data_IF_562727142840
#
_entry.id   IF_562727142840
#
_cell.length_a   1.000
_cell.length_b   1.000
_cell.length_c   1.000
_cell.angle_alpha   90.00
_cell.angle_beta   90.00
_cell.angle_gamma   90.00
#
_symmetry.space_group_name_H-M   'P 1'
#
loop_
_entity.id
_entity.type
_entity.pdbx_description
1 polymer ?
#
# COMPACT_ATOMS: atom_id res chain seq x y z
N UNK A 1 -0.60 -22.14 7.14
CA UNK A 1 0.62 -22.08 6.39
C UNK A 1 0.68 -20.76 6.23
N UNK A 2 2.41 -19.95 6.59
CA UNK A 2 2.93 -18.61 5.83
C UNK A 2 3.65 -18.74 5.28
N UNK A 3 3.53 -18.19 3.85
CA UNK A 3 4.42 -18.40 2.86
C UNK A 3 5.39 -16.56 2.64
N UNK A 4 6.38 -17.26 2.69
CA UNK A 4 6.92 -15.71 2.05
C UNK A 4 8.19 -15.66 1.06
N UNK A 5 8.05 -14.26 0.16
CA UNK A 5 8.75 -14.26 -1.02
C UNK A 5 9.62 -13.22 -0.97
N UNK A 6 10.43 -13.36 -2.17
CA UNK A 6 11.17 -11.90 -1.81
C UNK A 6 11.30 -10.98 -3.34
N UNK A 7 11.04 -9.87 -3.60
CA UNK A 7 10.83 -9.51 -4.96
C UNK A 7 11.36 -8.15 -5.15
N UNK A 8 12.40 -8.24 -6.88
CA UNK A 8 13.09 -6.97 -6.46
C UNK A 8 12.58 -6.08 -7.27
N UNK A 9 11.67 -4.84 -6.87
CA UNK A 9 11.03 -3.51 -7.37
C UNK A 9 12.57 -2.78 -7.94
N UNK A 10 12.38 -1.87 -9.08
CA UNK A 10 13.33 -0.92 -9.20
C UNK A 10 13.36 0.29 -8.00
N UNK A 11 12.74 0.06 -7.04
CA UNK A 11 12.72 1.40 -5.81
C UNK A 11 13.40 0.31 -4.42
N UNK A 12 13.79 -0.76 -4.71
CA UNK A 12 14.38 -1.42 -4.00
C UNK A 12 13.19 -2.93 -3.52
N UNK A 13 13.74 -3.43 -2.38
CA UNK A 13 13.74 -4.92 -2.70
C UNK A 13 11.93 -5.32 -1.63
N UNK A 14 11.41 -5.78 -1.77
CA UNK A 14 10.10 -6.19 -0.76
C UNK A 14 9.74 -7.62 -0.95
N UNK A 15 9.41 -7.99 0.74
CA UNK A 15 9.01 -9.43 0.90
C UNK A 15 7.64 -8.84 0.87
N UNK A 16 7.29 -10.72 0.01
CA UNK A 16 5.83 -11.08 0.26
C UNK A 16 5.32 -12.25 1.14
N UNK A 17 4.25 -11.77 2.05
CA UNK A 17 3.66 -12.46 2.69
C UNK A 17 2.24 -12.88 2.23
N UNK A 18 1.75 -14.33 2.64
CA UNK A 18 0.74 -14.27 2.60
C UNK A 18 -0.04 -15.71 3.31
N UNK A 19 -0.74 -16.11 3.29
CA UNK A 19 -1.26 -17.63 3.41
C UNK A 19 -2.12 -18.36 2.70
N UNK A 20 -2.58 -19.66 2.92
CA UNK A 20 -3.21 -20.12 1.60
C UNK A 20 -4.31 -19.47 0.83
N UNK A 21 -5.36 -18.27 1.59
CA UNK A 21 -6.28 -17.90 0.79
C UNK A 21 -5.84 -16.29 0.65
N UNK A 22 -5.26 -15.55 1.41
CA UNK A 22 -5.07 -14.28 0.77
C UNK A 22 -3.27 -13.77 1.41
N UNK A 23 -3.52 -12.51 0.49
CA UNK A 23 -2.07 -11.74 0.76
C UNK A 23 -2.27 -10.99 1.80
N UNK A 24 -1.40 -10.91 2.93
CA UNK A 24 -1.51 -10.50 4.73
C UNK A 24 -0.37 -9.42 4.49
N UNK A 25 0.83 -9.42 3.79
CA UNK A 25 1.83 -8.41 3.81
C UNK A 25 2.49 -7.97 2.34
N UNK A 26 2.93 -6.84 2.06
CA UNK A 26 3.93 -6.25 1.77
C UNK A 26 4.93 -5.29 2.23
N UNK A 27 5.98 -5.86 2.48
CA UNK A 27 7.04 -4.47 3.34
C UNK A 27 8.04 -4.32 2.34
N UNK A 28 8.66 -2.97 2.12
CA UNK A 28 10.00 -2.98 1.70
C UNK A 28 11.08 -3.36 2.94
N UNK A 29 12.02 -3.65 2.57
CA UNK A 29 13.03 -3.91 3.56
C UNK A 29 13.31 -3.47 4.39
N UNK A 30 13.47 -1.42 4.13
CA UNK A 30 14.04 -0.36 4.67
C UNK A 30 12.96 0.32 5.28
N UNK A 31 11.42 -0.68 5.48
CA UNK A 31 10.42 -0.16 6.27
C UNK A 31 10.55 -0.29 7.74
N UNK A 32 10.21 0.49 8.94
CA UNK A 32 10.60 0.40 10.11
C UNK A 32 9.50 -0.50 10.69
N UNK A 33 8.36 -0.97 10.04
CA UNK A 33 7.76 -1.65 9.99
C UNK A 33 7.84 -3.25 9.62
N UNK A 34 8.70 -3.26 9.43
CA UNK A 34 9.21 -5.06 8.50
C UNK A 34 9.44 -6.13 9.75
N UNK A 35 8.50 -7.35 9.37
CA UNK A 35 8.63 -8.33 10.17
C UNK A 35 10.39 -9.05 10.45
N UNK A 36 11.02 -8.98 11.51
CA UNK A 36 12.11 -9.15 11.62
C UNK A 36 12.05 -10.62 11.14
N UNK A 37 11.07 -12.02 11.63
CA UNK A 37 10.96 -12.88 11.48
C UNK A 37 11.17 -13.32 9.81
N UNK A 38 10.62 -12.81 8.72
CA UNK A 38 10.76 -12.55 7.80
C UNK A 38 12.45 -12.90 6.89
N UNK A 39 13.27 -12.32 7.44
CA UNK A 39 14.84 -12.10 7.13
C UNK A 39 15.38 -13.81 7.17
N UNK A 40 14.47 -14.72 7.68
CA UNK A 40 15.34 -16.01 7.82
C UNK A 40 14.50 -17.12 7.49
N UNK A 41 13.40 -16.80 6.73
CA UNK A 41 12.19 -17.73 6.24
C UNK A 41 13.36 -17.85 4.94
N UNK A 42 12.49 -19.48 4.29
CA UNK A 42 13.14 -19.37 2.96
C UNK A 42 11.71 -19.58 2.52
N UNK A 43 12.50 -19.22 1.28
CA UNK A 43 11.05 -17.96 -0.32
C UNK A 43 10.32 -19.52 -0.45
N UNK A 44 9.14 -19.45 -0.14
CA UNK A 44 8.16 -20.77 -0.91
C UNK A 44 7.63 -19.95 -2.10
N UNK A 45 8.04 -20.07 -3.28
CA UNK A 45 7.42 -19.48 -4.57
C UNK A 45 6.21 -20.42 -4.73
N UNK A 46 5.89 -21.14 -4.60
CA UNK A 46 4.67 -22.54 -4.96
C UNK A 46 3.70 -22.00 -4.38
N UNK A 47 2.79 -20.83 -3.72
CA UNK A 47 1.98 -20.28 -3.29
C UNK A 47 1.27 -19.49 -4.42
N UNK A 48 -0.05 -20.00 -4.95
CA UNK A 48 -0.48 -19.21 -6.27
C UNK A 48 -0.68 -17.52 -6.31
N UNK A 49 -0.93 -17.42 -5.04
CA UNK A 49 -1.51 -15.73 -3.95
C UNK A 49 0.29 -15.01 -4.35
N UNK A 50 1.22 -15.56 -4.12
CA UNK A 50 2.79 -15.00 -4.51
C UNK A 50 2.87 -14.91 -5.99
N UNK A 51 2.53 -15.80 -6.80
CA UNK A 51 3.14 -15.67 -8.06
C UNK A 51 1.86 -14.88 -8.80
N UNK A 52 0.72 -14.65 -8.17
CA UNK A 52 -0.18 -13.20 -8.88
C UNK A 52 0.11 -12.33 -8.36
N UNK A 53 0.75 -11.99 -7.38
CA UNK A 53 1.36 -10.42 -6.35
C UNK A 53 2.38 -10.48 -7.34
N UNK A 54 3.47 -11.31 -7.84
CA UNK A 54 4.86 -11.08 -8.19
C UNK A 54 4.37 -10.29 -9.82
N UNK A 55 3.36 -11.14 -10.43
CA UNK A 55 2.74 -10.68 -11.91
C UNK A 55 2.31 -9.06 -11.32
N UNK A 56 0.98 -8.89 -10.60
CA UNK A 56 0.84 -7.74 -10.29
C UNK A 56 2.04 -6.21 -10.36
N UNK A 57 2.74 -6.90 -9.15
CA UNK A 57 4.10 -6.15 -9.65
C UNK A 57 4.97 -6.08 -10.79
N UNK A 58 5.23 -6.94 -11.43
CA UNK A 58 5.79 -6.60 -12.73
C UNK A 58 5.15 -5.98 -14.15
N UNK A 59 3.65 -5.80 -13.60
CA UNK A 59 2.55 -4.72 -14.60
C UNK A 59 3.14 -3.96 -13.94
N UNK A 60 3.14 -3.45 -12.47
CA UNK A 60 2.76 -2.16 -12.01
C UNK A 60 4.15 -1.29 -12.41
N UNK A 61 5.03 -2.36 -11.97
CA UNK A 61 6.76 -1.54 -12.63
C UNK A 61 6.56 -1.28 -13.96
N UNK A 62 6.36 -1.68 -15.14
CA UNK A 62 6.17 -1.63 -15.99
C UNK A 62 5.38 -0.42 -16.79
N UNK A 63 4.82 0.27 -15.55
CA UNK A 63 4.18 1.69 -15.86
C UNK A 63 2.59 1.45 -16.11
N UNK A 64 1.82 0.42 -16.09
CA UNK A 64 0.71 0.12 -16.02
C UNK A 64 -0.20 -0.02 -14.81
N UNK A 65 -1.16 0.47 -15.02
CA UNK A 65 -2.44 -0.30 -13.77
C UNK A 65 -2.59 -1.68 -13.66
N UNK A 66 -2.24 -2.64 -13.03
CA UNK A 66 -2.62 -3.85 -12.95
C UNK A 66 -4.30 -4.03 -13.07
N UNK A 67 -5.22 -4.63 -13.90
CA UNK A 67 -6.45 -5.02 -13.86
C UNK A 67 -7.07 -6.21 -13.28
N UNK A 68 -6.42 -6.46 -12.60
CA UNK A 68 -6.69 -7.83 -11.50
C UNK A 68 -6.59 -7.68 -9.80
N UNK A 69 -7.42 -7.69 -9.10
CA UNK A 69 -7.46 -8.45 -7.88
C UNK A 69 -6.92 -9.25 -7.28
N UNK A 70 -5.56 -8.55 -5.89
CA UNK A 70 -5.25 -9.61 -5.34
C UNK A 70 -6.44 -10.04 -3.95
N UNK A 71 -6.81 -11.21 -3.39
CA UNK A 71 -7.07 -11.57 -2.50
C UNK A 71 -6.31 -11.15 -1.19
N UNK A 72 -6.72 -10.29 -0.50
CA UNK A 72 -6.55 -9.54 0.53
C UNK A 72 -6.85 -9.90 1.94
N UNK A 73 -5.94 -10.64 3.07
CA UNK A 73 -5.84 -10.49 4.21
C UNK A 73 -5.21 -9.25 5.33
N UNK A 74 -6.74 -8.72 5.20
CA UNK A 74 -5.99 -7.43 5.98
C UNK A 74 -6.72 -7.21 7.46
N UNK A 75 -5.88 -7.34 8.12
CA UNK A 75 -5.71 -7.49 10.02
C UNK A 75 -5.62 -5.76 10.54
N UNK A 76 -6.25 -5.70 11.37
CA UNK A 76 -5.95 -4.16 12.13
C UNK A 76 -7.19 -4.33 12.66
N UNK A 77 -7.08 -2.28 13.22
CA UNK A 77 -8.55 -2.25 13.82
C UNK A 77 -9.74 -1.63 13.07
N UNK A 78 -10.87 -1.71 13.02
CA UNK A 78 -11.93 -0.89 12.44
C UNK A 78 -11.55 0.59 11.99
N UNK A 79 -10.79 0.86 12.47
CA UNK A 79 -10.89 2.61 11.92
C UNK A 79 -9.93 2.19 10.91
N UNK A 80 -8.85 1.41 11.20
CA UNK A 80 -7.41 1.21 10.23
C UNK A 80 -8.17 0.82 8.91
N UNK A 81 -9.06 -0.39 9.16
CA UNK A 81 -9.44 -1.23 8.10
C UNK A 81 -10.60 -0.07 7.47
N UNK A 82 -11.35 0.73 7.62
CA UNK A 82 -11.62 2.18 7.39
C UNK A 82 -11.27 2.82 6.52
N UNK A 83 -9.76 3.40 7.22
CA UNK A 83 -8.83 4.10 6.18
C UNK A 83 -8.43 3.35 4.64
N UNK A 84 -8.06 2.02 5.16
CA UNK A 84 -7.54 1.69 3.96
C UNK A 84 -8.07 1.07 2.94
N UNK A 85 -9.77 0.88 3.30
CA UNK A 85 -10.46 0.96 2.05
C UNK A 85 -10.98 2.27 1.56
N UNK A 86 -10.94 3.05 1.81
CA UNK A 86 -11.01 4.50 1.53
C UNK A 86 -9.75 4.54 0.39
N UNK A 87 -8.81 4.63 0.98
CA UNK A 87 -6.92 4.63 0.37
C UNK A 87 -7.39 3.87 -0.85
N UNK A 88 -8.03 2.06 -1.02
CA UNK A 88 -8.07 1.25 -2.18
C UNK A 88 -8.48 1.47 -3.10
N UNK A 89 -9.64 2.99 -2.76
CA UNK A 89 -10.13 3.14 -4.24
C UNK A 89 -9.82 4.62 -4.60
N UNK A 90 -8.49 5.25 -4.26
CA UNK A 90 -7.48 6.15 -4.79
C UNK A 90 -7.18 5.47 -5.77
N UNK A 91 -7.97 6.11 -7.38
CA UNK A 91 -7.32 5.96 -8.24
C UNK A 91 -5.71 5.56 -8.80
N UNK A 92 -5.20 4.91 -9.65
CA UNK A 92 -3.90 5.10 -10.59
C UNK A 92 -3.64 6.81 -10.78
N UNK A 93 -2.21 7.45 -10.39
CA UNK A 93 -2.05 8.27 -11.27
C UNK A 93 -2.77 9.76 -9.85
N UNK A 94 -3.47 9.43 -9.01
CA UNK A 94 -4.45 10.53 -8.19
C UNK A 94 -3.62 10.33 -7.24
N UNK A 95 -4.13 11.60 -6.15
CA UNK A 95 -3.77 11.76 -4.58
C UNK A 95 -5.02 11.75 -3.82
N UNK A 96 -4.58 11.50 -2.63
CA UNK A 96 -5.74 12.99 -1.74
C UNK A 96 -5.07 12.78 -0.50
N UNK A 97 -5.33 13.87 0.58
CA UNK A 97 -4.61 14.45 1.14
C UNK A 97 -5.71 13.57 2.24
N UNK A 98 -4.55 13.86 3.77
CA UNK A 98 -5.35 13.32 5.07
C UNK A 98 -6.42 13.87 5.84
N UNK A 99 -6.54 15.14 5.27
CA UNK A 99 -7.57 16.16 5.65
C UNK A 99 -9.36 15.54 4.66
N UNK A 100 -8.91 15.19 3.29
CA UNK A 100 -10.20 14.58 2.53
C UNK A 100 -10.39 13.24 3.26
N UNK A 101 -9.36 12.21 3.40
CA UNK A 101 -9.90 11.14 4.35
C UNK A 101 -10.45 11.48 5.42
N UNK A 102 -10.16 12.22 6.74
CA UNK A 102 -10.71 13.06 7.81
C UNK A 102 -12.08 13.12 7.30
N UNK A 103 -12.40 13.88 6.58
CA UNK A 103 -13.66 14.42 5.84
C UNK A 103 -14.41 13.68 5.91
N UNK A 104 -13.68 12.63 5.02
CA UNK A 104 -14.78 11.24 4.39
C UNK A 104 -15.26 10.60 5.74
N UNK A 105 -14.54 10.05 6.52
CA UNK A 105 -14.82 9.65 7.62
C UNK A 105 -15.64 10.19 8.50
N UNK A 106 -15.49 11.20 8.73
CA UNK A 106 -16.18 11.88 9.95
C UNK A 106 -18.09 11.64 9.58
N UNK A 107 -18.29 12.31 7.83
CA UNK A 107 -19.31 12.54 7.45
C UNK A 107 -20.08 10.76 7.73
N UNK A 108 -19.02 9.80 7.41
CA UNK A 108 -19.48 8.41 7.69
C UNK A 108 -19.85 7.97 9.01
N UNK A 109 -19.14 8.79 10.38
CA UNK A 109 -19.41 8.60 11.36
C UNK A 109 -20.55 9.54 12.24
N UNK A 110 -21.42 9.82 11.89
CA UNK A 110 -22.75 10.78 11.91
C UNK A 110 -22.25 12.32 12.06
N UNK A 111 -21.73 12.56 11.73
CA UNK A 111 -20.41 14.36 11.59
C UNK A 111 -19.65 14.31 12.87
N UNK A 112 -19.17 13.19 13.08
CA UNK A 112 -18.18 13.21 14.45
C UNK A 112 -16.74 13.41 14.21
N UNK A 113 -16.10 14.53 13.94
CA UNK A 113 -15.28 14.94 13.51
C UNK A 113 -13.54 13.66 14.28
N UNK A 114 -13.16 13.26 12.50
CA UNK A 114 -12.02 12.33 12.55
C UNK A 114 -10.47 13.80 12.67
N UNK A 115 -9.65 13.24 13.18
CA UNK A 115 -8.81 14.30 13.19
C UNK A 115 -7.31 13.91 11.82
N UNK A 116 -6.78 14.46 11.46
CA UNK A 116 -6.06 14.28 10.59
C UNK A 116 -4.92 13.51 11.14
N UNK A 117 -4.61 13.61 12.26
CA UNK A 117 -3.41 12.79 13.05
C UNK A 117 -3.87 11.46 13.09
N UNK A 118 -5.44 11.47 13.12
CA UNK A 118 -5.87 9.47 13.24
C UNK A 118 -5.48 8.30 12.36
N UNK A 119 -6.07 9.74 11.19
CA UNK A 119 -6.01 9.04 9.55
C UNK A 119 -4.59 9.04 9.36
N UNK A 120 -3.58 9.87 9.87
CA UNK A 120 -1.92 9.33 9.28
C UNK A 120 -1.63 8.65 10.14
N UNK A 121 -2.08 7.89 11.62
CA UNK A 121 -1.41 7.21 12.13
C UNK A 121 -1.81 5.60 11.36
N UNK A 122 -3.40 5.37 11.03
CA UNK A 122 -3.58 4.65 10.06
C UNK A 122 -3.36 4.14 8.98
N UNK A 123 -2.69 5.50 8.15
CA UNK A 123 -2.18 5.16 6.75
C UNK A 123 -0.68 4.64 6.89
N UNK A 124 0.43 5.05 8.15
CA UNK A 124 1.24 4.75 8.49
C UNK A 124 1.00 3.03 9.25
N UNK A 125 0.44 2.44 8.90
CA UNK A 125 0.14 1.07 9.95
C UNK A 125 -0.27 0.20 8.66
N UNK A 126 -0.29 0.36 7.32
CA UNK A 126 -0.76 -0.32 6.40
C UNK A 126 0.62 -1.32 6.05
N UNK A 127 -0.32 -2.38 6.57
CA UNK A 127 0.55 -3.57 6.01
C UNK A 127 1.24 -4.29 4.60
N UNK A 128 0.46 -3.62 3.44
CA UNK A 128 0.24 -3.83 2.14
C UNK A 128 0.67 -2.71 1.15
N UNK A 129 1.79 -2.65 1.63
CA UNK A 129 2.79 -1.48 0.71
C UNK A 129 2.36 -1.69 -0.71
N UNK A 130 2.15 -0.48 -1.36
CA UNK A 130 1.84 -0.54 -2.65
C UNK A 130 0.45 -0.98 -3.42
N UNK A 131 0.25 -1.91 -2.95
CA UNK A 131 -1.33 -2.39 -3.61
C UNK A 131 -2.25 -1.61 -2.99
N UNK A 132 -2.62 -1.69 -1.67
CA UNK A 132 -3.17 -0.37 -0.74
C UNK A 132 -2.71 0.63 -0.22
N UNK A 133 -2.97 1.49 -1.74
CA UNK A 133 -1.86 2.54 -2.51
C UNK A 133 -1.50 3.85 -1.34
N UNK A 134 -1.17 3.67 -0.09
CA UNK A 134 -0.63 4.69 1.45
C UNK A 134 0.19 5.66 0.66
N UNK A 135 1.45 5.66 -0.69
CA UNK A 135 1.88 6.55 -0.95
C UNK A 135 1.18 7.56 -1.91
N UNK A 136 -0.16 7.73 -1.98
CA UNK A 136 -1.28 8.09 -2.99
C UNK A 136 -2.27 8.98 -1.72
N UNK A 137 -1.51 9.31 -0.36
CA UNK A 137 -1.92 10.19 0.87
C UNK A 137 -0.93 11.15 0.51
N UNK A 138 -1.04 12.00 0.67
CA UNK A 138 -0.39 12.92 0.72
C UNK A 138 -1.31 14.20 1.92
N UNK A 139 0.09 14.88 1.91
CA UNK A 139 -0.31 16.36 3.50
C UNK A 139 -0.90 17.57 2.11
N UNK A 140 -1.38 18.39 2.91
CA UNK A 140 -2.38 19.70 2.60
C UNK A 140 -1.08 20.30 1.64
N UNK A 141 -1.25 20.97 0.41
CA UNK A 141 -0.36 21.48 -0.27
C UNK A 141 0.44 20.57 -0.89
N UNK A 142 0.41 19.50 -0.99
CA UNK A 142 1.32 18.45 -1.43
C UNK A 142 2.50 18.07 -0.92
N UNK A 143 2.52 18.34 0.65
CA UNK A 143 3.37 17.90 1.02
C UNK A 143 3.75 16.43 1.40
N UNK A 144 4.72 15.91 1.04
CA UNK A 144 5.11 14.30 1.20
C UNK A 144 5.41 13.93 2.56
N UNK A 145 4.38 13.47 3.46
CA UNK A 145 4.55 13.22 4.68
C UNK A 145 4.86 11.67 4.89
N UNK A 146 5.25 10.97 5.63
CA UNK A 146 4.67 9.86 6.62
C UNK A 146 4.70 8.20 5.20
N UNK A 147 5.70 8.16 5.07
CA UNK A 147 5.74 6.82 4.12
C UNK A 147 6.44 5.47 5.01
N UNK A 148 6.08 4.40 5.43
CA UNK A 148 6.67 3.28 5.97
C UNK A 148 7.68 3.19 5.69
N UNK A 149 7.81 2.68 4.11
CA UNK A 149 9.08 2.04 3.04
C UNK A 149 9.72 3.85 3.06
N UNK A 150 9.48 4.59 3.54
CA UNK A 150 10.61 5.98 2.98
C UNK A 150 10.15 7.01 2.10
N UNK A 151 10.23 8.13 2.65
CA UNK A 151 9.81 9.46 1.39
C UNK A 151 10.18 9.42 -0.25
N UNK A 152 11.46 8.48 0.48
CA UNK A 152 12.31 8.70 -1.36
C UNK A 152 11.29 7.83 -1.77
N UNK A 153 11.05 6.82 -1.52
CA UNK A 153 10.35 5.60 -2.21
C UNK A 153 8.22 5.84 -2.63
N UNK A 154 7.96 6.52 -1.52
CA UNK A 154 6.87 7.20 -1.51
C UNK A 154 7.31 8.22 -2.95
N UNK A 155 8.11 9.15 -3.13
CA UNK A 155 8.05 9.92 -4.29
C UNK A 155 8.28 9.19 -5.67
N UNK A 156 9.18 8.40 -5.99
CA UNK A 156 9.52 7.77 -6.97
C UNK A 156 8.08 6.89 -7.29
N UNK A 157 7.43 6.20 -6.24
CA UNK A 157 6.10 5.84 -6.62
C UNK A 157 5.28 6.61 -7.64
N UNK A 158 4.90 7.85 -7.02
CA UNK A 158 4.13 9.01 -7.67
C UNK A 158 4.15 9.20 -9.24
N UNK A 159 5.68 9.47 -8.81
CA UNK A 159 6.38 9.76 -10.34
C UNK A 159 5.87 8.79 -10.97
N UNK A 160 6.60 7.54 -11.02
CA UNK A 160 6.14 6.40 -11.50
C UNK A 160 4.48 6.51 -12.34
N UNK A 161 3.98 6.60 -11.14
CA UNK A 161 2.46 6.67 -12.11
C UNK A 161 2.09 8.31 -12.47
N UNK A 162 2.80 8.94 -12.11
CA UNK A 162 2.38 10.28 -12.92
C UNK A 162 2.48 10.68 -13.95
N UNK A 163 3.83 9.83 -14.59
CA UNK A 163 4.08 9.82 -15.67
C UNK A 163 3.69 8.88 -16.70
N UNK A 164 2.60 7.75 -16.27
CA UNK A 164 2.09 7.08 -17.00
C UNK A 164 1.04 7.00 -17.20
N UNK A 165 0.20 7.80 -16.16
CA UNK A 165 -1.63 8.83 -16.17
C UNK A 165 -1.49 9.34 -16.92
N UNK A 166 -0.50 10.14 -17.65
CA UNK A 166 -0.91 11.28 -18.26
C UNK A 166 -1.12 11.03 -20.10
N UNK A 167 -0.46 9.76 -20.66
CA UNK A 167 -0.64 9.08 -22.08
C UNK A 167 -1.93 8.48 -21.92
N UNK A 168 -2.69 8.68 -21.15
CA UNK A 168 -4.22 8.22 -21.24
C UNK A 168 -5.32 9.37 -22.04
N UNK A 169 -5.07 10.55 -21.74
CA UNK A 169 -5.57 11.43 -22.03
C UNK A 169 -5.57 11.73 -23.30
#
# INVERSE_FOLDING_TARGET
MTYYSKYSTPFGDVIIICNEKSLTGVYFYSSRYFPVEANNVSANDKCEIIAKTKKWFDIYFSGKCPDFDLPLGISGTDFQKKVWCIISQIPYGKTVTYGEIAARLSAQNGGKKVSCQAVGHAVGKNKISIIIPCHRVIGANGEMKGYAGGIEKKIKLLSLEKENSTEDN
#
